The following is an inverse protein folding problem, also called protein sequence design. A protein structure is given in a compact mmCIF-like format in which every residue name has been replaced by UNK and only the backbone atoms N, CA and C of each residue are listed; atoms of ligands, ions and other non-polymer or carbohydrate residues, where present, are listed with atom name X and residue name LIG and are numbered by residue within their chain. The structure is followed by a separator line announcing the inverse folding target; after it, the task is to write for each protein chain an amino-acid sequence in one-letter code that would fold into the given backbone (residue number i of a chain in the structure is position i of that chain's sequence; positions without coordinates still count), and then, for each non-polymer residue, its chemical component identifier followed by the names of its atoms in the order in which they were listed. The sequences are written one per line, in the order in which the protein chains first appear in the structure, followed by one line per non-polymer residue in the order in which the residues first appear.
data_IF_711376845719
#
_entry.id   IF_711376845719
#
_cell.length_a   1.000
_cell.length_b   1.000
_cell.length_c   1.000
_cell.angle_alpha   90.00
_cell.angle_beta   90.00
_cell.angle_gamma   90.00
#
_symmetry.space_group_name_H-M   'P 1'
#
loop_
_entity.id
_entity.type
_entity.pdbx_description
1 polymer ?
#
# COMPACT_ATOMS: atom_id res chain seq x y z
N UNK A 1 -0.97 -8.66 9.05
CA UNK A 1 -2.24 -8.56 7.76
C UNK A 1 -3.51 -8.14 8.54
N UNK A 2 -4.36 -7.74 8.07
CA UNK A 2 -5.68 -7.13 8.47
C UNK A 2 -6.11 -7.92 9.66
N UNK A 3 -6.09 -8.92 9.81
CA UNK A 3 -6.29 -9.93 11.02
C UNK A 3 -5.67 -9.80 12.05
N UNK A 4 -4.41 -8.99 11.91
CA UNK A 4 -3.89 -8.77 13.24
C UNK A 4 -3.80 -6.89 13.64
N UNK A 5 -4.85 -6.65 13.08
CA UNK A 5 -4.83 -5.05 12.93
C UNK A 5 -3.79 -3.90 12.16
N UNK A 6 -3.29 -4.68 11.22
CA UNK A 6 -1.94 -4.27 10.47
C UNK A 6 -2.93 -4.00 8.74
N UNK A 7 -2.53 -2.57 8.47
CA UNK A 7 -2.86 -2.56 7.25
C UNK A 7 -1.58 -1.67 6.72
N UNK A 8 -0.83 -2.74 5.50
CA UNK A 8 0.49 -2.19 5.23
C UNK A 8 1.00 -2.22 4.16
N UNK A 9 1.66 -1.85 2.71
CA UNK A 9 2.40 -1.56 1.93
C UNK A 9 4.12 -2.23 2.83
N UNK A 10 5.32 -3.16 2.03
CA UNK A 10 6.00 -2.92 2.69
C UNK A 10 7.21 -3.63 1.05
N UNK A 11 7.81 -2.75 1.10
CA UNK A 11 8.87 -2.77 0.47
C UNK A 11 10.19 -3.79 0.73
N UNK A 12 10.29 -4.93 -0.03
CA UNK A 12 11.41 -5.86 -0.39
C UNK A 12 11.89 -6.29 -1.47
N UNK A 13 13.50 -5.69 -1.45
CA UNK A 13 13.90 -6.92 -2.77
C UNK A 13 13.65 -5.96 -3.63
N UNK A 14 13.61 -5.11 -3.77
CA UNK A 14 12.77 -4.03 -5.00
C UNK A 14 11.84 -3.79 -5.61
N UNK A 15 10.73 -4.97 -4.18
CA UNK A 15 9.09 -5.21 -4.86
C UNK A 15 8.43 -4.27 -3.92
N UNK A 16 7.68 -3.60 -4.19
CA UNK A 16 6.19 -3.60 -3.02
C UNK A 16 5.49 -5.08 -3.08
N UNK A 17 4.96 -5.64 -1.85
CA UNK A 17 4.35 -6.57 -1.32
C UNK A 17 3.22 -5.89 -0.40
N UNK A 18 1.71 -6.29 -0.82
CA UNK A 18 0.27 -5.92 0.27
C UNK A 18 0.81 -7.00 1.54
N UNK A 19 0.51 -6.72 2.79
CA UNK A 19 0.53 -7.08 4.20
C UNK A 19 -0.62 -8.39 4.36
N UNK A 20 -1.83 -8.46 3.06
CA UNK A 20 -3.05 -8.93 3.18
C UNK A 20 -2.75 -10.38 3.63
N UNK A 21 -3.42 -11.34 3.59
CA UNK A 21 -3.59 -12.76 3.72
C UNK A 21 -4.19 -13.28 2.73
N UNK A 22 -4.06 -14.21 1.44
CA UNK A 22 -2.49 -13.94 0.92
C UNK A 22 -1.69 -12.70 0.69
N UNK A 23 0.21 -12.20 0.78
CA UNK A 23 0.50 -11.42 0.34
C UNK A 23 0.40 -11.16 -0.86
N UNK A 24 0.56 -10.24 -1.59
CA UNK A 24 0.30 -9.89 -2.49
C UNK A 24 1.46 -9.14 -3.14
N UNK A 25 2.21 -8.99 -4.83
CA UNK A 25 2.90 -8.21 -5.15
C UNK A 25 2.42 -7.14 -6.21
N UNK A 26 2.89 -6.11 -5.69
CA UNK A 26 2.63 -4.87 -6.19
C UNK A 26 3.17 -4.21 -7.99
N UNK A 27 3.03 -4.17 -9.07
CA UNK A 27 3.85 -4.17 -10.31
C UNK A 27 3.66 -2.94 -9.94
N UNK A 28 4.82 -2.10 -9.21
CA UNK A 28 4.83 -0.35 -9.23
C UNK A 28 6.22 -0.73 -10.28
N UNK A 29 6.09 0.46 -11.46
CA UNK A 29 7.13 0.95 -12.13
C UNK A 29 6.75 2.63 -12.92
N UNK A 30 7.80 3.32 -12.70
CA UNK A 30 8.88 3.27 -11.20
C UNK A 30 8.40 2.93 -9.84
N UNK A 31 9.43 2.66 -9.38
CA UNK A 31 8.97 2.67 -7.53
C UNK A 31 8.70 3.93 -6.95
N UNK A 32 7.13 4.46 -6.56
CA UNK A 32 6.91 5.64 -5.63
C UNK A 32 8.53 6.07 -4.56
N UNK A 33 8.73 7.24 -4.54
CA UNK A 33 9.71 7.91 -3.79
C UNK A 33 9.53 7.58 -2.66
N UNK A 34 8.09 8.66 -2.78
CA UNK A 34 6.99 8.80 -1.08
C UNK A 34 5.96 8.38 -1.47
N UNK A 35 5.11 7.79 -0.29
CA UNK A 35 3.65 7.30 -0.02
C UNK A 35 2.93 8.23 0.70
N UNK A 36 1.42 8.49 -0.02
CA UNK A 36 0.66 9.07 0.85
C UNK A 36 -0.35 7.85 1.93
N UNK A 37 -0.41 8.04 2.89
CA UNK A 37 -1.96 7.27 3.27
C UNK A 37 -2.97 7.35 3.80
N UNK A 38 -3.81 7.08 3.08
CA UNK A 38 -5.11 8.26 3.32
C UNK A 38 -5.98 6.96 4.38
N UNK A 39 -6.52 7.37 5.43
CA UNK A 39 -7.67 6.46 5.91
C UNK A 39 -9.10 7.21 6.27
N UNK A 40 -10.10 6.17 5.55
CA UNK A 40 -10.96 6.73 5.71
C UNK A 40 -11.76 5.87 6.85
N UNK A 41 -11.94 6.57 8.17
CA UNK A 41 -12.49 5.76 9.35
C UNK A 41 -13.95 5.62 8.72
N UNK A 42 -14.78 6.26 8.32
CA UNK A 42 -16.20 5.86 7.83
C UNK A 42 -16.90 5.12 7.02
N UNK A 43 -15.49 5.03 6.61
CA UNK A 43 -15.91 4.15 5.18
C UNK A 43 -15.21 2.43 5.34
N UNK A 44 -14.15 2.67 6.55
CA UNK A 44 -13.32 1.64 7.15
C UNK A 44 -12.29 1.25 6.04
N UNK A 45 -11.50 2.30 5.37
CA UNK A 45 -10.49 1.91 3.71
C UNK A 45 -9.59 2.48 4.35
N UNK A 46 -7.86 2.12 4.03
CA UNK A 46 -6.62 2.69 4.02
C UNK A 46 -6.37 2.31 2.64
N UNK A 47 -5.54 3.60 2.01
CA UNK A 47 -5.51 3.52 0.65
C UNK A 47 -4.14 4.02 0.41
N UNK A 48 -3.47 3.72 0.03
CA UNK A 48 -1.96 3.91 -0.16
C UNK A 48 -1.88 4.54 -1.84
N UNK A 49 -1.29 5.61 -1.83
CA UNK A 49 -1.28 6.41 -3.35
C UNK A 49 0.23 6.83 -3.35
N UNK A 50 1.16 6.46 -4.44
CA UNK A 50 1.88 7.54 -4.48
C UNK A 50 1.84 8.78 -4.81
N UNK A 51 2.70 9.49 -4.10
CA UNK A 51 2.70 11.09 -3.39
C UNK A 51 2.67 11.85 -4.55
N UNK A 52 3.60 11.50 -5.39
CA UNK A 52 3.58 12.25 -6.49
C UNK A 52 3.12 12.57 -7.93
N UNK A 53 2.45 11.67 -8.18
CA UNK A 53 1.64 11.18 -9.63
C UNK A 53 0.21 11.26 -8.85
N UNK A 54 -0.09 10.67 -7.79
CA UNK A 54 -1.85 11.12 -6.71
C UNK A 54 -1.92 9.29 -7.37
N UNK A 55 -1.46 8.44 -8.14
CA UNK A 55 -1.68 7.26 -8.54
C UNK A 55 -2.00 6.09 -7.77
N UNK A 56 -3.02 5.71 -7.26
CA UNK A 56 -3.76 4.64 -6.18
C UNK A 56 -2.55 3.07 -6.70
N UNK A 57 -1.85 2.79 -5.49
CA UNK A 57 -0.86 2.01 -4.96
C UNK A 57 -1.58 0.52 -4.79
N UNK A 58 -2.96 0.60 -3.60
CA UNK A 58 -3.08 -0.45 -2.96
C UNK A 58 -4.25 -0.05 -1.47
#
# INVERSE_FOLDING_TARGET
SPKGGIWAVRHKKGQFVSLTSPRTVLPLSPLPSRIWVCLDCTQGLVTFLDADTGVEIF
#
